data_IF_703266427338
#
_entry.id   IF_703266427338
#
_cell.length_a   1.000
_cell.length_b   1.000
_cell.length_c   1.000
_cell.angle_alpha   90.00
_cell.angle_beta   90.00
_cell.angle_gamma   90.00
#
_symmetry.space_group_name_H-M   'P 1'
#
loop_
_entity.id
_entity.type
_entity.pdbx_description
1 polymer ?
#
# COMPACT_ATOMS: atom_id res chain seq x y z
N UNK A 1 57.59 3.23 9.88
CA UNK A 1 56.64 2.78 8.64
C UNK A 1 55.50 1.37 9.45
N UNK A 2 54.35 2.74 8.98
CA UNK A 2 52.90 1.43 9.15
C UNK A 2 51.84 2.06 8.23
N UNK A 3 51.70 1.33 7.33
CA UNK A 3 51.07 1.49 6.10
C UNK A 3 49.27 2.02 6.54
N UNK A 4 49.52 3.60 5.65
CA UNK A 4 47.63 3.67 5.49
C UNK A 4 47.34 3.18 4.26
N UNK A 5 46.69 2.57 4.21
CA UNK A 5 45.55 2.39 3.09
C UNK A 5 44.52 3.06 3.05
N UNK A 6 44.78 3.99 2.41
CA UNK A 6 43.59 4.73 2.10
C UNK A 6 42.68 3.45 1.21
N UNK A 7 41.30 3.37 1.37
CA UNK A 7 40.28 2.80 0.72
C UNK A 7 39.58 3.96 -0.39
N UNK A 8 40.10 4.03 -1.30
CA UNK A 8 38.96 4.93 -2.42
C UNK A 8 38.08 3.97 -2.89
N UNK A 9 36.86 3.79 -2.17
CA UNK A 9 35.68 3.43 -3.10
C UNK A 9 35.03 4.22 -4.51
N UNK A 10 35.66 3.54 -5.15
CA UNK A 10 35.36 3.79 -6.89
C UNK A 10 33.60 5.05 -6.54
N UNK A 11 34.44 6.56 -7.58
CA UNK A 11 32.97 6.84 -7.15
C UNK A 11 32.28 6.56 -8.65
N UNK A 12 31.91 5.46 -9.36
CA UNK A 12 31.32 4.50 -10.04
C UNK A 12 30.15 3.49 -9.24
N UNK A 13 30.25 3.83 -8.27
CA UNK A 13 29.15 3.33 -7.52
C UNK A 13 28.10 4.26 -7.34
N UNK A 14 28.34 5.79 -6.79
CA UNK A 14 27.87 6.92 -6.67
C UNK A 14 26.63 7.42 -7.42
N UNK A 15 27.35 7.11 -9.10
CA UNK A 15 26.80 7.44 -10.26
C UNK A 15 25.65 6.20 -10.39
N UNK A 16 25.63 4.92 -10.43
CA UNK A 16 24.47 3.95 -10.28
C UNK A 16 23.74 4.69 -9.93
N UNK A 17 23.37 4.74 -8.46
CA UNK A 17 22.56 5.19 -7.55
C UNK A 17 22.01 6.21 -7.71
N UNK A 18 22.78 7.18 -8.76
CA UNK A 18 22.09 8.63 -9.24
C UNK A 18 20.99 8.37 -9.91
N UNK A 19 21.40 7.50 -10.95
CA UNK A 19 20.35 7.19 -12.24
C UNK A 19 19.12 6.52 -12.25
N UNK A 20 18.94 5.52 -11.19
CA UNK A 20 17.83 5.47 -10.34
C UNK A 20 17.22 6.57 -9.83
N UNK A 21 17.52 7.60 -9.44
CA UNK A 21 16.78 8.63 -9.29
C UNK A 21 16.34 9.36 -10.32
N UNK A 22 16.94 9.72 -11.51
CA UNK A 22 16.84 10.70 -12.29
C UNK A 22 15.22 9.70 -13.16
N UNK A 23 14.65 9.17 -12.60
CA UNK A 23 13.03 9.01 -13.14
C UNK A 23 12.23 9.44 -12.45
N UNK A 24 12.75 10.83 -11.20
CA UNK A 24 11.40 11.35 -10.53
C UNK A 24 11.45 12.79 -11.69
N UNK A 25 10.66 12.20 -12.08
CA UNK A 25 9.78 13.11 -12.96
C UNK A 25 8.55 13.92 -12.23
N UNK A 26 9.37 15.08 -11.42
CA UNK A 26 8.09 15.82 -11.04
C UNK A 26 7.28 16.55 -12.11
N UNK A 27 6.39 16.35 -12.15
CA UNK A 27 5.34 16.87 -13.19
C UNK A 27 5.45 18.42 -13.32
N UNK A 28 5.64 19.01 -13.88
CA UNK A 28 5.22 20.12 -13.98
C UNK A 28 3.77 20.40 -13.53
N UNK A 29 3.39 21.40 -12.79
CA UNK A 29 2.09 21.66 -11.97
C UNK A 29 1.14 22.23 -13.22
N UNK A 30 2.07 22.79 -14.48
CA UNK A 30 1.31 22.83 -15.87
C UNK A 30 0.94 21.87 -16.43
N UNK A 31 1.12 20.80 -16.37
CA UNK A 31 0.95 19.77 -17.35
C UNK A 31 -0.41 19.06 -17.38
N UNK A 32 -1.11 18.63 -18.18
CA UNK A 32 -2.56 17.85 -18.36
C UNK A 32 -2.16 16.83 -17.08
N UNK A 33 -2.85 16.15 -16.38
CA UNK A 33 -2.79 15.22 -15.84
C UNK A 33 -2.99 13.40 -16.77
N UNK A 34 -2.28 13.02 -15.97
CA UNK A 34 -2.19 11.97 -16.87
C UNK A 34 -3.95 10.97 -16.72
N UNK A 35 -4.07 9.94 -17.74
CA UNK A 35 -5.54 9.46 -17.36
C UNK A 35 -5.34 8.82 -15.90
N UNK A 36 -6.49 8.53 -15.54
CA UNK A 36 -6.53 8.05 -13.66
C UNK A 36 -5.90 7.11 -13.18
N UNK A 37 -6.17 5.93 -14.12
CA UNK A 37 -5.59 4.45 -13.97
C UNK A 37 -3.57 4.86 -13.98
N UNK A 38 -3.42 5.81 -14.81
CA UNK A 38 -1.90 5.96 -14.70
C UNK A 38 -1.54 6.69 -13.94
N UNK A 39 -2.17 7.63 -13.04
CA UNK A 39 -2.15 8.71 -12.06
C UNK A 39 -2.03 8.04 -10.57
N UNK A 40 -3.34 6.81 -10.38
CA UNK A 40 -3.10 6.00 -9.35
C UNK A 40 -1.59 5.62 -9.37
N UNK A 41 -1.30 5.08 -10.12
CA UNK A 41 0.03 4.43 -10.45
C UNK A 41 0.95 4.91 -10.27
N UNK A 42 1.13 6.16 -10.14
CA UNK A 42 2.42 6.97 -10.31
C UNK A 42 2.15 7.16 -8.62
N UNK A 43 1.57 7.79 -8.36
CA UNK A 43 0.89 8.46 -6.66
C UNK A 43 1.08 7.14 -5.69
N UNK A 44 0.80 5.61 -5.88
CA UNK A 44 1.14 4.81 -5.24
C UNK A 44 2.75 4.39 -5.19
N UNK A 45 3.77 4.85 -6.11
CA UNK A 45 4.65 4.33 -6.32
C UNK A 45 5.30 5.52 -5.45
N UNK A 46 5.32 7.27 -5.47
CA UNK A 46 5.28 8.21 -5.14
C UNK A 46 5.30 8.06 -3.53
N UNK A 47 4.11 7.62 -3.00
CA UNK A 47 3.89 7.31 -1.75
C UNK A 47 4.87 6.06 -1.15
N UNK A 48 4.67 5.09 -1.97
CA UNK A 48 5.42 3.75 -1.39
C UNK A 48 7.13 3.91 -1.16
N UNK A 49 7.81 5.07 -2.08
CA UNK A 49 8.81 5.56 -2.12
C UNK A 49 9.60 6.71 -1.44
N UNK A 50 8.32 7.49 -1.02
CA UNK A 50 8.58 8.97 -0.38
C UNK A 50 8.57 9.73 -1.33
N UNK A 51 8.55 9.79 -2.35
CA UNK A 51 8.73 10.54 -3.29
C UNK A 51 8.31 12.20 -3.76
N UNK A 52 9.27 12.94 -2.74
CA UNK A 52 8.51 14.22 -2.30
C UNK A 52 8.29 15.36 -3.44
N UNK A 53 8.94 14.79 -4.77
CA UNK A 53 8.96 15.76 -5.90
C UNK A 53 7.28 15.30 -6.49
N UNK A 54 6.21 14.10 -5.94
CA UNK A 54 5.04 13.81 -6.67
C UNK A 54 3.76 15.10 -5.38
N UNK A 55 4.36 15.62 -4.63
CA UNK A 55 3.31 16.58 -3.32
C UNK A 55 2.46 17.63 -4.70
N UNK A 56 3.03 18.31 -5.75
CA UNK A 56 2.09 18.76 -6.59
C UNK A 56 0.97 17.76 -6.37
N UNK A 57 1.65 16.93 -7.76
CA UNK A 57 0.40 16.04 -8.24
C UNK A 57 0.19 15.42 -7.14
N UNK A 58 0.52 15.13 -6.45
CA UNK A 58 -1.12 14.60 -5.15
C UNK A 58 -1.98 15.28 -3.98
N UNK A 59 -1.61 16.79 -4.44
CA UNK A 59 -2.01 17.73 -3.83
C UNK A 59 -3.49 17.93 -4.82
N UNK A 60 -3.14 17.92 -6.33
CA UNK A 60 -3.96 17.79 -7.25
C UNK A 60 -4.74 16.70 -7.10
N UNK A 61 -4.30 15.22 -7.32
CA UNK A 61 -5.08 14.23 -7.09
C UNK A 61 -6.37 14.31 -5.79
N UNK A 62 -5.60 14.64 -4.63
CA UNK A 62 -6.70 14.70 -3.73
C UNK A 62 -7.75 15.60 -3.77
N UNK A 63 -7.89 16.07 -4.74
CA UNK A 63 -9.13 17.50 -4.88
C UNK A 63 -9.78 16.91 -6.26
N UNK A 64 -9.38 15.54 -6.40
CA UNK A 64 -10.13 14.94 -8.22
C UNK A 64 -11.38 14.66 -7.73
N UNK A 65 -12.43 14.61 -8.64
CA UNK A 65 -14.09 14.35 -9.08
C UNK A 65 -14.06 12.80 -8.88
N UNK A 66 -13.40 12.00 -9.34
CA UNK A 66 -13.32 10.35 -9.12
C UNK A 66 -12.37 10.34 -7.32
N UNK A 67 -13.39 9.92 -6.53
CA UNK A 67 -13.21 9.25 -5.52
C UNK A 67 -11.89 8.33 -5.62
N UNK A 68 -11.62 7.23 -6.37
CA UNK A 68 -10.20 6.27 -5.96
C UNK A 68 -8.87 7.46 -6.17
N UNK A 69 -9.18 8.53 -7.26
CA UNK A 69 -8.29 9.08 -7.84
C UNK A 69 -7.71 9.88 -5.92
N UNK A 70 -8.89 10.82 -6.07
CA UNK A 70 -9.32 11.59 -4.12
C UNK A 70 -8.02 11.04 -3.24
N UNK A 71 -9.01 9.61 -3.15
CA UNK A 71 -7.96 8.58 -1.90
C UNK A 71 -6.74 8.54 -2.13
N UNK A 72 -6.32 7.59 -3.31
CA UNK A 72 -4.77 7.55 -3.47
C UNK A 72 -4.39 8.89 -3.40
N UNK A 73 -4.37 10.14 -3.71
CA UNK A 73 -3.82 11.35 -3.88
C UNK A 73 -3.57 11.58 -2.14
N UNK A 74 -5.06 11.44 -1.12
CA UNK A 74 -4.48 11.74 0.11
C UNK A 74 -3.57 10.43 0.87
N UNK A 75 -3.88 9.63 0.42
CA UNK A 75 -3.09 8.35 0.74
C UNK A 75 -1.58 8.50 0.78
N UNK A 76 -1.18 8.99 -0.30
CA UNK A 76 -0.13 9.41 -0.72
C UNK A 76 0.68 11.11 -0.18
N UNK A 77 -0.35 11.56 -0.13
CA UNK A 77 0.10 13.00 1.27
C UNK A 77 0.31 12.78 2.52
N UNK A 78 -0.33 11.81 2.87
CA UNK A 78 -0.21 11.16 4.23
C UNK A 78 1.58 10.17 4.37
N UNK A 79 1.27 9.40 3.31
CA UNK A 79 2.75 9.19 3.35
C UNK A 79 4.22 10.20 3.16
N UNK A 80 3.63 11.36 2.13
CA UNK A 80 4.99 12.23 2.08
C UNK A 80 4.89 13.18 3.27
N UNK A 81 4.16 13.24 4.23
CA UNK A 81 3.90 14.19 6.02
C UNK A 81 4.45 15.42 5.45
N UNK A 82 3.92 15.77 4.10
CA UNK A 82 4.22 17.41 4.20
C UNK A 82 3.23 18.06 5.25
N UNK A 83 3.18 19.15 5.54
CA UNK A 83 2.78 19.96 5.95
C UNK A 83 2.40 21.47 5.04
N UNK A 84 3.18 21.46 3.96
CA UNK A 84 2.42 22.20 2.65
C UNK A 84 0.99 21.63 2.36
N UNK A 85 0.80 20.44 2.04
CA UNK A 85 -0.69 19.90 2.16
C UNK A 85 -1.75 20.10 3.31
N UNK A 86 -1.18 20.84 3.83
CA UNK A 86 -2.43 20.74 5.23
C UNK A 86 -3.31 21.58 4.69
N UNK A 87 -3.43 23.04 4.54
CA UNK A 87 -4.80 23.48 3.73
C UNK A 87 -5.57 23.09 2.62
N UNK A 88 -4.86 22.06 1.99
CA UNK A 88 -5.58 21.40 0.76
C UNK A 88 -6.38 20.13 1.50
N UNK A 89 -5.81 19.59 2.46
CA UNK A 89 -6.04 18.54 2.87
C UNK A 89 -7.75 19.08 3.65
N UNK A 90 -7.17 20.14 4.13
CA UNK A 90 -8.45 20.74 5.59
C UNK A 90 -9.49 20.97 4.91
N UNK A 91 -9.28 21.79 3.48
CA UNK A 91 -10.60 22.06 2.72
C UNK A 91 -11.46 20.75 2.42
N UNK A 92 -10.77 19.54 1.70
CA UNK A 92 -11.46 18.01 2.20
C UNK A 92 -12.10 17.96 3.57
N UNK A 93 -12.41 18.81 4.29
CA UNK A 93 -13.39 17.88 4.97
C UNK A 93 -15.08 18.79 4.83
N UNK A 94 -15.38 19.27 3.96
CA UNK A 94 -16.27 19.38 3.44
C UNK A 94 -16.93 18.98 2.10
N UNK A 95 -15.72 18.34 1.83
CA UNK A 95 -16.07 17.19 0.54
C UNK A 95 -17.35 16.85 0.30
N UNK A 96 -18.02 16.36 -0.88
CA UNK A 96 -19.24 15.79 -1.16
C UNK A 96 -19.18 14.11 -0.63
N UNK A 97 -18.16 13.70 -0.92
CA UNK A 97 -17.46 12.06 -0.74
C UNK A 97 -17.36 11.92 0.93
N UNK A 98 -18.24 11.25 1.24
CA UNK A 98 -17.85 10.71 2.64
C UNK A 98 -16.56 9.99 3.26
N UNK A 99 -16.13 9.18 2.47
CA UNK A 99 -15.11 8.87 2.28
C UNK A 99 -13.76 9.12 2.34
N UNK A 100 -13.21 10.23 1.55
CA UNK A 100 -12.74 11.84 1.40
C UNK A 100 -12.64 12.73 2.43
N UNK A 101 -13.97 12.91 2.95
CA UNK A 101 -14.09 13.72 4.07
C UNK A 101 -13.70 12.76 5.09
N UNK A 102 -14.03 11.66 5.61
CA UNK A 102 -13.58 10.85 6.75
C UNK A 102 -11.91 10.56 6.81
N UNK A 103 -11.27 10.03 5.67
CA UNK A 103 -10.32 10.12 5.48
C UNK A 103 -9.16 11.05 5.41
N UNK A 104 -9.39 12.14 4.50
CA UNK A 104 -9.24 13.63 4.72
C UNK A 104 -8.64 14.15 6.16
N UNK A 105 -9.94 13.99 7.47
CA UNK A 105 -9.44 14.42 8.42
C UNK A 105 -8.43 13.14 9.61
N UNK A 106 -8.01 12.29 9.08
CA UNK A 106 -7.32 11.62 9.36
C UNK A 106 -5.93 11.70 8.86
N UNK A 107 -5.50 11.97 7.21
CA UNK A 107 -4.27 12.32 6.73
C UNK A 107 -3.74 13.97 7.38
N UNK A 108 -4.86 14.64 7.89
CA UNK A 108 -4.55 16.25 8.56
C UNK A 108 -3.70 15.60 9.96
N UNK A 109 -4.19 14.81 10.73
CA UNK A 109 -4.42 14.40 12.12
C UNK A 109 -2.71 13.77 12.38
N UNK A 110 -1.88 12.71 10.77
CA UNK A 110 -1.07 11.97 11.04
C UNK A 110 -0.20 13.02 10.22
N UNK A 111 -0.43 14.25 9.29
CA UNK A 111 0.64 15.10 9.12
C UNK A 111 1.02 16.04 9.93
N UNK A 112 0.01 16.62 11.05
CA UNK A 112 -0.03 17.27 12.22
C UNK A 112 0.63 16.56 13.28
N UNK A 113 1.34 15.34 13.15
CA UNK A 113 1.39 14.27 14.19
C UNK A 113 3.29 13.57 13.91
N UNK A 114 3.09 13.57 12.32
CA UNK A 114 4.45 13.13 11.84
C UNK A 114 5.86 13.94 12.19
N UNK A 115 5.67 15.11 12.82
CA UNK A 115 7.03 15.83 14.13
C UNK A 115 6.94 14.46 15.07
N UNK A 116 6.16 13.85 15.75
CA UNK A 116 6.98 12.85 16.66
C UNK A 116 7.38 12.31 16.14
N UNK A 117 8.89 11.92 16.79
CA UNK A 117 9.50 11.48 16.14
C UNK A 117 9.43 10.30 15.44
N UNK A 118 9.94 9.57 14.55
CA UNK A 118 10.26 8.26 13.85
C UNK A 118 10.52 6.92 14.67
N UNK A 119 9.03 6.28 15.22
CA UNK A 119 9.45 5.55 16.50
C UNK A 119 10.12 4.44 16.21
N UNK A 120 11.18 4.41 17.54
CA UNK A 120 12.48 3.68 17.46
C UNK A 120 12.46 2.31 18.15
N UNK A 121 11.31 2.67 19.25
CA UNK A 121 11.00 1.85 20.13
C UNK A 121 9.58 1.71 20.20
N UNK A 122 9.20 0.37 20.68
CA UNK A 122 7.75 -0.01 20.94
C UNK A 122 6.65 1.49 21.79
N UNK A 123 7.87 2.37 22.60
CA UNK A 123 6.79 3.07 23.54
C UNK A 123 6.71 4.34 22.59
N UNK A 124 7.91 4.84 22.05
CA UNK A 124 7.44 5.55 20.51
C UNK A 124 6.16 4.91 19.49
N UNK A 125 6.31 3.87 18.97
CA UNK A 125 4.87 3.68 18.28
C UNK A 125 3.60 3.75 19.17
N UNK A 126 4.01 3.88 20.22
CA UNK A 126 2.42 3.91 21.27
C UNK A 126 1.90 5.07 21.55
N UNK A 127 3.25 6.23 21.41
CA UNK A 127 3.48 7.55 21.27
C UNK A 127 2.76 7.82 20.45
N UNK A 128 3.19 7.22 19.03
CA UNK A 128 2.83 8.36 17.66
C UNK A 128 1.49 8.02 17.50
N UNK A 129 1.14 6.62 17.87
CA UNK A 129 -0.50 6.44 17.75
C UNK A 129 -1.44 7.30 18.97
N UNK A 130 -0.86 7.35 20.06
CA UNK A 130 -1.78 8.42 21.14
C UNK A 130 -1.66 9.46 20.46
N UNK A 131 -0.76 10.05 19.84
CA UNK A 131 -0.95 11.78 19.10
C UNK A 131 -1.85 11.66 17.88
N UNK A 132 -1.60 10.71 17.04
CA UNK A 132 -3.14 10.39 16.30
C UNK A 132 -4.53 10.47 16.73
N UNK A 133 -4.41 9.57 17.76
CA UNK A 133 -5.87 9.87 18.12
C UNK A 133 -6.17 10.84 19.03
N UNK A 134 -5.31 11.43 19.51
CA UNK A 134 -5.42 12.75 20.37
C UNK A 134 -5.68 14.14 19.26
N UNK A 135 -4.98 13.84 18.36
CA UNK A 135 -5.06 15.10 16.86
C UNK A 135 -7.16 14.72 16.64
N UNK A 136 -7.22 13.58 16.55
CA UNK A 136 -8.44 13.28 16.04
C UNK A 136 -9.82 13.28 17.24
N UNK A 137 -9.24 13.57 18.23
CA UNK A 137 -10.32 13.65 19.41
C UNK A 137 -10.55 12.43 19.64
N UNK A 138 -10.05 11.21 19.08
CA UNK A 138 -10.68 10.01 19.69
C UNK A 138 -10.18 9.45 21.13
N UNK A 139 -10.83 8.28 21.56
CA UNK A 139 -10.35 7.10 22.65
C UNK A 139 -9.98 5.84 22.07
N UNK A 140 -8.92 5.63 22.52
CA UNK A 140 -8.98 3.93 21.97
C UNK A 140 -9.58 2.84 21.92
N UNK A 141 -10.78 3.57 23.00
CA UNK A 141 -12.14 2.64 23.09
C UNK A 141 -13.01 2.84 22.14
N UNK A 142 -13.15 3.78 21.76
CA UNK A 142 -13.73 4.27 20.62
C UNK A 142 -13.58 3.68 18.81
N UNK A 143 -12.43 3.99 18.93
CA UNK A 143 -11.97 3.22 17.67
C UNK A 143 -11.62 1.71 17.93
N UNK A 144 -11.43 0.74 19.16
CA UNK A 144 -11.29 -0.35 18.82
C UNK A 144 -13.07 -0.70 19.32
N UNK A 145 -13.66 -0.53 19.22
CA UNK A 145 -15.36 -0.62 19.28
C UNK A 145 -15.62 -1.70 17.44
N UNK A 146 -16.39 -2.39 18.14
CA UNK A 146 -16.67 -3.16 16.50
C UNK A 146 -17.28 -2.15 16.02
N UNK A 147 -17.09 -2.63 14.93
CA UNK A 147 -17.25 -1.72 13.13
C UNK A 147 -18.02 -2.57 12.21
N UNK A 148 -19.35 -2.12 11.90
CA UNK A 148 -20.44 -2.86 10.70
C UNK A 148 -19.39 -3.48 9.78
N UNK A 149 -19.80 -4.94 9.63
CA UNK A 149 -18.95 -5.45 7.90
C UNK A 149 -19.44 -4.03 6.80
N UNK A 150 -18.48 -4.14 5.73
CA UNK A 150 -18.57 -3.17 4.82
C UNK A 150 -20.07 -3.19 4.17
N UNK A 151 -20.89 -2.33 4.10
CA UNK A 151 -21.86 -2.65 3.71
C UNK A 151 -21.83 -3.41 2.23
N UNK A 152 -23.00 -3.96 1.53
CA UNK A 152 -23.31 -4.38 0.33
C UNK A 152 -23.05 -2.83 -0.64
N UNK A 153 -22.60 -2.78 -1.77
CA UNK A 153 -22.28 -1.72 -2.45
C UNK A 153 -23.41 -0.78 -2.88
N UNK A 154 -24.64 -0.83 -2.39
CA UNK A 154 -25.63 0.15 -2.11
C UNK A 154 -26.05 0.51 -0.80
N UNK A 155 -24.99 0.23 0.22
CA UNK A 155 -25.29 1.19 1.69
C UNK A 155 -24.26 2.21 1.69
N UNK A 156 -24.01 3.23 1.84
CA UNK A 156 -24.01 4.21 2.77
C UNK A 156 -23.30 3.68 3.73
N UNK A 157 -21.86 4.03 4.51
CA UNK A 157 -20.84 4.11 5.73
C UNK A 157 -21.47 5.17 6.25
N UNK A 158 -21.82 5.09 7.63
CA UNK A 158 -21.70 6.91 8.25
C UNK A 158 -20.04 6.81 8.15
N UNK A 159 -20.13 8.56 8.41
CA UNK A 159 -18.71 9.25 8.67
C UNK A 159 -17.75 8.57 9.52
N UNK A 160 -18.60 8.36 10.84
CA UNK A 160 -17.73 8.16 11.99
C UNK A 160 -17.24 6.74 12.15
N UNK A 161 -18.24 5.40 11.44
CA UNK A 161 -18.33 4.45 11.36
C UNK A 161 -16.50 4.76 9.75
N UNK A 162 -16.45 4.86 8.99
CA UNK A 162 -15.68 5.17 7.83
C UNK A 162 -13.93 5.76 8.43
N UNK A 163 -14.16 7.24 9.80
CA UNK A 163 -13.38 7.11 10.38
C UNK A 163 -12.58 6.67 11.03
N UNK A 164 -13.51 5.83 12.02
CA UNK A 164 -12.33 4.83 13.02
C UNK A 164 -11.86 3.78 12.33
N UNK A 165 -12.59 3.46 10.97
CA UNK A 165 -11.84 1.98 10.04
C UNK A 165 -10.51 2.82 9.09
N UNK A 166 -10.54 4.43 8.93
CA UNK A 166 -9.03 4.95 8.21
C UNK A 166 -8.11 4.84 9.94
N UNK A 167 -9.05 5.16 11.16
CA UNK A 167 -7.81 5.07 12.07
C UNK A 167 -7.03 4.23 12.66
N UNK A 168 -7.75 2.81 12.14
CA UNK A 168 -7.17 1.77 12.43
C UNK A 168 -6.09 0.95 11.67
N UNK A 169 -6.44 1.54 10.44
CA UNK A 169 -5.61 1.21 9.28
C UNK A 169 -4.14 1.74 9.29
N UNK A 170 -4.08 3.51 9.64
CA UNK A 170 -3.04 4.20 9.91
C UNK A 170 -2.43 3.35 11.31
N UNK A 171 -2.94 3.28 11.84
CA UNK A 171 -2.41 2.84 13.30
C UNK A 171 -1.78 1.27 13.18
N UNK A 172 -1.75 0.62 12.02
CA UNK A 172 -1.55 -0.36 11.94
C UNK A 172 -0.46 -0.01 10.60
N UNK A 173 -0.40 0.77 9.95
CA UNK A 173 0.68 1.31 9.25
C UNK A 173 2.00 1.64 10.04
N UNK A 174 1.11 2.42 11.25
CA UNK A 174 2.56 2.88 11.82
C UNK A 174 3.56 1.81 12.62
N UNK A 175 1.90 0.76 13.01
CA UNK A 175 3.20 -0.65 13.26
C UNK A 175 4.00 -1.20 12.22
N UNK A 176 3.27 -1.32 10.87
CA UNK A 176 3.98 -1.81 10.15
C UNK A 176 5.43 -1.47 9.82
N UNK A 177 5.43 0.33 9.57
CA UNK A 177 6.56 1.04 9.37
C UNK A 177 7.25 0.42 10.47
N UNK A 178 7.10 0.63 11.76
CA UNK A 178 8.12 0.51 12.74
C UNK A 178 8.81 -1.12 12.77
N UNK A 179 7.77 -2.35 12.43
CA UNK A 179 8.11 -3.25 12.34
C UNK A 179 10.08 -3.59 11.44
N UNK A 180 9.45 -2.95 10.06
CA UNK A 180 10.13 -2.60 8.70
C UNK A 180 11.40 -1.79 9.02
N UNK A 181 11.84 -1.08 10.40
CA UNK A 181 12.89 -0.56 10.86
C UNK A 181 13.22 -1.37 12.05
N UNK A 182 12.31 -2.79 12.03
CA UNK A 182 13.10 -4.03 13.34
C UNK A 182 12.74 -3.05 14.59
N UNK A 183 11.78 -2.63 14.83
CA UNK A 183 11.42 -2.36 15.91
C UNK A 183 10.15 -3.80 16.61
N UNK A 184 10.81 -4.76 17.90
CA UNK A 184 10.81 -5.41 18.27
C UNK A 184 9.13 -5.40 19.49
N UNK A 185 8.35 -6.28 19.14
CA UNK A 185 6.68 -5.76 20.08
C UNK A 185 6.33 -4.78 19.49
N UNK A 186 6.51 -4.15 18.21
CA UNK A 186 5.61 -2.58 17.91
C UNK A 186 3.87 -2.91 17.71
N UNK A 187 3.46 -4.37 17.37
CA UNK A 187 1.71 -4.91 17.24
C UNK A 187 1.33 -4.84 18.83
N UNK A 188 2.44 -5.66 19.89
CA UNK A 188 2.08 -5.75 21.59
C UNK A 188 1.67 -4.19 22.06
N UNK A 189 2.50 -3.31 21.60
CA UNK A 189 2.14 -2.11 22.60
C UNK A 189 1.38 -1.06 21.98
N UNK A 190 0.50 -1.67 20.74
CA UNK A 190 -0.44 -0.71 20.30
C UNK A 190 -1.80 -0.51 21.18
N UNK A 191 -2.28 1.18 21.39
CA UNK A 191 -3.78 0.96 22.30
C UNK A 191 -4.89 1.02 21.89
N UNK A 192 -4.96 0.32 20.17
CA UNK A 192 -6.11 0.24 20.04
C UNK A 192 -6.04 -1.46 19.68
N UNK A 193 -7.54 -2.18 19.54
CA UNK A 193 -7.80 -3.29 18.92
C UNK A 193 -7.82 -3.32 17.53
N UNK A 194 -6.86 -4.15 16.65
CA UNK A 194 -7.12 -4.06 15.12
C UNK A 194 -8.07 -4.70 15.06
N UNK A 195 -8.65 -5.56 15.75
CA UNK A 195 -9.73 -6.93 15.39
C UNK A 195 -11.11 -6.38 14.50
N UNK A 196 -11.73 -5.42 14.87
CA UNK A 196 -12.87 -4.34 14.03
C UNK A 196 -12.50 -4.26 12.39
N UNK A 197 -11.17 -4.21 12.41
CA UNK A 197 -11.40 -4.11 10.90
C UNK A 197 -10.26 -5.11 10.57
N UNK A 198 -10.78 -5.85 9.26
CA UNK A 198 -9.78 -7.14 8.70
C UNK A 198 -8.73 -6.59 7.85
N UNK A 199 -8.31 -5.76 7.17
CA UNK A 199 -7.07 -4.70 7.02
C UNK A 199 -6.08 -4.35 7.73
N UNK A 200 -6.62 -3.85 9.07
CA UNK A 200 -5.60 -3.92 9.86
C UNK A 200 -5.44 -4.77 10.80
N UNK A 201 -6.07 -5.48 10.87
CA UNK A 201 -5.84 -7.03 11.67
C UNK A 201 -4.88 -7.37 11.11
N UNK A 202 -5.05 -7.88 8.99
CA UNK A 202 -3.91 -8.23 9.03
C UNK A 202 -2.67 -7.65 9.10
N UNK A 203 -2.34 -6.06 8.83
CA UNK A 203 -1.62 -5.28 8.58
C UNK A 203 -0.61 -5.97 9.94
N UNK A 204 -1.06 -5.43 11.14
CA UNK A 204 -0.57 -5.67 12.14
C UNK A 204 0.00 -7.03 12.60
N UNK A 205 -0.89 -8.63 12.35
CA UNK A 205 -0.58 -9.68 12.14
C UNK A 205 0.70 -9.75 10.90
N UNK A 206 0.86 -9.31 9.81
CA UNK A 206 2.10 -9.67 8.77
C UNK A 206 3.48 -8.46 9.30
N UNK A 207 2.89 -8.01 10.30
CA UNK A 207 3.71 -6.88 10.70
C UNK A 207 4.89 -7.45 11.40
N UNK A 208 4.48 -8.94 12.18
CA UNK A 208 5.54 -9.12 12.98
C UNK A 208 6.51 -10.30 11.86
N UNK A 209 6.39 -10.80 10.75
CA UNK A 209 7.48 -11.16 10.14
C UNK A 209 8.56 -10.31 9.46
N UNK A 210 9.47 -10.66 8.64
CA UNK A 210 10.86 -10.08 7.63
C UNK A 210 9.87 -10.25 6.84
N UNK A 211 10.43 -8.94 6.07
CA UNK A 211 10.22 -8.84 4.82
C UNK A 211 10.28 -10.59 3.49
N UNK A 212 11.39 -10.94 3.54
CA UNK A 212 11.34 -12.16 3.00
C UNK A 212 10.31 -13.24 3.43
N UNK A 213 10.23 -13.59 4.47
CA UNK A 213 9.51 -14.36 5.25
C UNK A 213 7.90 -13.93 5.18
N UNK A 214 7.70 -12.26 5.49
CA UNK A 214 5.95 -12.08 5.20
C UNK A 214 5.59 -12.32 3.38
N UNK A 215 6.37 -11.87 2.50
CA UNK A 215 6.53 -12.40 1.28
C UNK A 215 5.99 -13.75 1.22
N UNK A 216 6.77 -14.69 1.82
CA UNK A 216 6.62 -16.09 1.31
C UNK A 216 5.48 -16.45 1.90
N UNK A 217 5.00 -16.03 3.31
CA UNK A 217 3.62 -16.48 4.13
C UNK A 217 2.16 -16.28 3.04
N UNK A 218 2.69 -14.37 2.50
CA UNK A 218 1.76 -13.96 1.88
C UNK A 218 1.20 -14.80 0.74
N UNK A 219 2.51 -15.13 0.04
CA UNK A 219 2.25 -16.06 -1.63
C UNK A 219 1.51 -16.93 -0.95
N UNK A 220 1.87 -18.00 -0.07
CA UNK A 220 1.33 -19.34 -0.07
C UNK A 220 -0.07 -18.98 0.58
N UNK A 221 -0.26 -18.13 1.32
CA UNK A 221 -1.41 -18.18 2.02
C UNK A 221 -2.74 -17.94 0.83
N UNK A 222 -2.38 -16.88 -0.14
CA UNK A 222 -2.86 -16.28 -1.66
C UNK A 222 -2.99 -17.76 -2.66
N UNK A 223 -2.04 -18.44 -2.79
CA UNK A 223 -2.13 -19.37 -3.69
C UNK A 223 -3.12 -20.54 -2.94
N UNK A 224 -3.19 -20.94 -1.92
CA UNK A 224 -4.00 -21.62 -1.34
C UNK A 224 -5.89 -21.08 -1.16
N UNK A 225 -6.06 -19.99 -1.47
CA UNK A 225 -7.21 -19.47 -1.45
C UNK A 225 -7.98 -20.73 -2.47
N UNK A 226 -9.17 -21.27 -2.05
CA UNK A 226 -10.44 -21.76 -2.61
C UNK A 226 -11.21 -20.68 -2.91
N UNK A 227 -11.90 -19.79 -2.76
CA UNK A 227 -12.33 -18.52 -2.82
C UNK A 227 -11.91 -17.13 -2.95
N UNK A 228 -11.92 -16.44 -3.60
CA UNK A 228 -11.62 -14.91 -3.20
C UNK A 228 -13.11 -14.02 -2.55
N UNK A 229 -12.41 -13.44 -1.47
CA UNK A 229 -14.12 -12.90 -0.69
C UNK A 229 -13.57 -11.52 -0.83
N UNK A 230 -14.54 -10.41 -0.29
CA UNK A 230 -14.27 -8.92 -0.69
C UNK A 230 -13.16 -8.46 0.36
N UNK A 231 -12.62 -9.33 1.41
CA UNK A 231 -11.67 -9.27 2.72
C UNK A 231 -10.26 -9.48 1.95
N UNK A 232 -10.02 -10.93 0.80
CA UNK A 232 -9.06 -11.25 0.17
C UNK A 232 -8.52 -9.88 -0.35
N UNK A 233 -8.89 -9.09 -0.67
CA UNK A 233 -8.44 -7.58 -1.42
C UNK A 233 -7.32 -7.13 -0.67
N UNK A 234 -7.11 -6.62 0.70
CA UNK A 234 -6.32 -6.42 1.81
C UNK A 234 -4.79 -7.58 1.70
N UNK A 235 -4.88 -8.99 1.81
CA UNK A 235 -3.55 -9.25 1.65
C UNK A 235 -3.43 -9.64 0.11
N UNK A 236 -3.82 -9.67 -0.97
CA UNK A 236 -3.71 -9.03 -2.27
C UNK A 236 -2.73 -8.10 -2.51
N UNK A 237 -3.26 -6.73 -1.49
CA UNK A 237 -3.01 -5.80 -1.20
C UNK A 237 -1.63 -5.24 -0.81
N UNK A 238 -1.65 -5.83 0.23
CA UNK A 238 -0.23 -6.26 1.25
C UNK A 238 1.23 -6.91 0.45
N UNK A 239 0.52 -7.93 0.07
CA UNK A 239 1.61 -8.35 -1.25
C UNK A 239 2.19 -7.57 -2.37
N UNK A 240 1.14 -6.68 -2.70
CA UNK A 240 1.70 -5.91 -3.93
C UNK A 240 2.45 -4.42 -3.48
N UNK A 241 2.03 -4.36 -2.12
CA UNK A 241 2.77 -3.17 -1.13
C UNK A 241 4.43 -3.74 -1.41
N UNK A 242 4.76 -4.88 -1.01
CA UNK A 242 6.35 -5.84 -0.79
C UNK A 242 7.31 -5.21 -1.93
N UNK A 243 6.28 -4.78 -2.98
CA UNK A 243 7.01 -4.29 -4.41
C UNK A 243 7.56 -5.30 -5.11
N UNK A 244 8.80 -4.55 -5.89
CA UNK A 244 9.58 -5.73 -6.76
C UNK A 244 10.34 -6.94 -6.22
N UNK A 245 10.63 -6.64 -5.02
CA UNK A 245 11.29 -8.11 -3.98
C UNK A 245 10.22 -9.72 -3.96
N UNK A 246 9.04 -9.05 -4.33
CA UNK A 246 7.41 -10.10 -3.79
C UNK A 246 7.52 -10.51 -5.49
N UNK A 247 7.49 -9.84 -6.71
CA UNK A 247 7.42 -10.26 -8.12
C UNK A 247 7.83 -11.94 -8.03
N UNK A 248 9.29 -12.54 -7.92
CA UNK A 248 10.20 -13.40 -8.70
C UNK A 248 9.68 -14.06 -7.53
N UNK A 249 8.96 -14.16 -6.40
CA UNK A 249 8.22 -15.34 -5.26
C UNK A 249 7.18 -15.27 -5.80
N UNK A 250 6.10 -14.55 -6.34
CA UNK A 250 4.65 -14.95 -6.94
C UNK A 250 4.96 -15.33 -8.31
N UNK A 251 6.30 -14.64 -8.81
CA UNK A 251 6.36 -15.82 -10.32
C UNK A 251 6.60 -17.27 -10.15
N UNK A 252 7.34 -17.61 -9.51
CA UNK A 252 8.00 -18.72 -8.59
C UNK A 252 6.80 -19.54 -8.68
N UNK A 253 6.12 -19.06 -8.26
CA UNK A 253 4.98 -19.84 -6.78
C UNK A 253 3.99 -20.00 -8.15
N UNK A 254 3.51 -18.83 -9.00
CA UNK A 254 2.49 -19.27 -10.17
C UNK A 254 2.97 -20.21 -11.03
N UNK A 255 4.48 -20.76 -11.46
CA UNK A 255 5.26 -21.94 -12.27
C UNK A 255 4.79 -22.92 -11.27
N UNK A 256 4.90 -23.15 -10.38
CA UNK A 256 4.97 -23.90 -9.08
C UNK A 256 3.66 -24.86 -8.74
N UNK A 257 2.38 -23.61 -9.14
CA UNK A 257 0.59 -23.61 -9.04
C UNK A 257 0.73 -24.54 -10.62
N UNK A 258 1.58 -23.88 -11.64
CA UNK A 258 1.23 -24.90 -12.62
C UNK A 258 1.43 -26.17 -13.05
N UNK A 259 2.68 -26.35 -12.80
CA UNK A 259 3.22 -27.76 -12.82
C UNK A 259 2.54 -28.68 -11.70
N UNK A 260 1.47 -28.37 -10.87
CA UNK A 260 0.39 -28.98 -9.36
C UNK A 260 -0.33 -28.72 -9.60
N UNK A 261 -0.78 -28.40 -11.06
CA UNK A 261 -2.60 -27.81 -10.71
C UNK A 261 -3.42 -28.84 -10.50
N UNK A 262 -3.81 -29.46 -10.07
CA UNK A 262 -4.78 -30.18 -9.36
C UNK A 262 -4.85 -30.25 -7.53
N UNK A 263 -3.85 -29.66 -6.99
CA UNK A 263 -3.74 -29.16 -5.63
C UNK A 263 -3.59 -28.08 -5.58
N UNK A 264 -4.65 -27.14 -6.35
CA UNK A 264 -5.12 -25.20 -6.57
C UNK A 264 -5.98 -24.97 -7.12
N UNK A 265 -6.66 -24.04 -6.50
CA UNK A 265 -7.61 -23.54 -7.11
C UNK A 265 -7.72 -22.17 -8.22
N UNK A 266 -8.47 -22.09 -9.06
CA UNK A 266 -7.78 -20.94 -10.08
C UNK A 266 -8.27 -19.33 -9.28
N UNK A 267 -9.01 -19.59 -8.14
CA UNK A 267 -8.92 -17.94 -6.79
C UNK A 267 -7.85 -18.04 -6.63
N UNK A 268 -6.58 -18.70 -6.27
CA UNK A 268 -5.16 -18.50 -5.83
C UNK A 268 -4.70 -18.13 -7.04
N UNK A 269 -4.73 -18.49 -8.43
CA UNK A 269 -3.67 -17.76 -9.87
C UNK A 269 -4.56 -16.59 -9.64
N UNK A 270 -5.75 -16.18 -9.73
CA UNK A 270 -6.53 -14.92 -9.57
C UNK A 270 -6.09 -13.58 -8.47
N UNK A 271 -5.84 -14.20 -7.17
CA UNK A 271 -5.15 -13.18 -5.88
C UNK A 271 -3.58 -12.85 -6.93
N UNK A 272 -2.86 -13.98 -7.24
CA UNK A 272 -1.34 -13.90 -7.24
C UNK A 272 -0.94 -12.77 -8.46
N UNK A 273 -1.97 -13.54 -9.49
CA UNK A 273 -2.40 -12.43 -10.70
C UNK A 273 -2.35 -10.63 -10.52
N UNK A 274 -3.57 -10.77 -9.63
CA UNK A 274 -3.90 -9.24 -9.22
C UNK A 274 -2.85 -8.63 -8.25
N UNK A 275 -1.80 -9.60 -7.42
CA UNK A 275 -0.85 -8.42 -6.51
C UNK A 275 0.67 -8.71 -7.58
N UNK A 276 0.55 -9.39 -8.81
CA UNK A 276 1.61 -8.99 -9.63
C UNK A 276 1.27 -7.49 -10.43
N UNK A 277 0.08 -7.71 -10.98
CA UNK A 277 -0.26 -6.50 -11.66
C UNK A 277 -0.09 -5.65 -10.96
N UNK A 278 -0.32 -5.56 -9.59
CA UNK A 278 0.38 -4.13 -8.47
C UNK A 278 1.33 -4.21 -8.21
N UNK A 279 2.51 -4.70 -8.35
CA UNK A 279 3.64 -4.28 -8.55
C UNK A 279 4.11 -4.03 -9.53
N UNK A 280 3.86 -4.38 -10.75
CA UNK A 280 4.35 -4.17 -12.36
C UNK A 280 5.42 -4.51 -13.06
N UNK A 281 6.05 -4.17 -13.48
CA UNK A 281 7.65 -4.46 -14.01
C UNK A 281 7.81 -5.18 -15.23
N UNK A 282 9.09 -4.61 -16.07
CA UNK A 282 9.15 -5.81 -17.49
C UNK A 282 9.05 -7.51 -17.29
N UNK A 283 10.19 -7.88 -15.94
CA UNK A 283 10.05 -9.06 -15.56
C UNK A 283 8.40 -9.91 -15.42
N UNK A 284 7.83 -9.30 -14.45
CA UNK A 284 6.39 -9.84 -14.46
C UNK A 284 5.68 -9.93 -15.88
N UNK A 285 5.89 -9.01 -16.74
CA UNK A 285 5.39 -8.94 -17.74
C UNK A 285 5.85 -10.30 -18.64
N UNK A 286 6.90 -10.55 -18.66
CA UNK A 286 7.46 -11.72 -19.45
C UNK A 286 7.05 -13.24 -18.84
N UNK A 287 7.24 -12.64 -17.48
CA UNK A 287 6.85 -14.05 -16.89
C UNK A 287 5.10 -14.70 -17.20
N UNK A 288 3.94 -13.45 -17.46
CA UNK A 288 3.31 -13.59 -17.28
C UNK A 288 2.18 -13.82 -18.65
N UNK A 289 2.74 -13.30 -19.50
CA UNK A 289 2.94 -13.62 -20.90
C UNK A 289 2.82 -15.36 -21.42
N UNK A 290 3.61 -15.92 -20.72
CA UNK A 290 3.70 -17.24 -20.86
C UNK A 290 2.51 -17.87 -20.42
N UNK A 291 1.82 -17.52 -19.09
CA UNK A 291 0.39 -17.97 -19.15
C UNK A 291 -0.75 -17.95 -20.14
N UNK A 292 -1.13 -16.74 -20.93
CA UNK A 292 -1.59 -16.32 -22.30
C UNK A 292 -1.96 -17.47 -22.71
N UNK A 293 -1.15 -18.86 -22.86
CA UNK A 293 -1.34 -19.94 -23.23
C UNK A 293 -1.72 -21.18 -22.88
N UNK A 294 -2.16 -21.05 -21.60
CA UNK A 294 -2.57 -21.88 -20.89
C UNK A 294 -3.42 -22.74 -21.37
N UNK A 295 -3.37 -23.92 -20.94
CA UNK A 295 -4.37 -24.96 -21.53
C UNK A 295 -5.87 -24.65 -20.23
N UNK A 296 -5.66 -23.87 -19.21
CA UNK A 296 -6.69 -24.21 -17.98
C UNK A 296 -7.61 -22.61 -18.70
N UNK A 297 -8.38 -22.38 -18.57
CA UNK A 297 -9.67 -21.65 -19.40
C UNK A 297 -9.47 -19.95 -18.20
N UNK A 298 -9.68 -20.29 -17.13
CA UNK A 298 -9.34 -18.99 -16.30
C UNK A 298 -8.01 -18.92 -15.64
N UNK A 299 -7.13 -19.84 -15.58
CA UNK A 299 -5.46 -19.41 -15.46
C UNK A 299 -5.27 -18.20 -17.05
N UNK A 300 -5.59 -18.70 -17.92
CA UNK A 300 -5.54 -17.82 -19.22
C UNK A 300 -6.24 -16.74 -18.97
N UNK A 301 -7.70 -17.00 -18.83
CA UNK A 301 -8.60 -15.49 -18.68
C UNK A 301 -7.49 -14.37 -17.41
N UNK A 302 -7.11 -14.84 -16.41
CA UNK A 302 -6.63 -13.93 -15.23
C UNK A 302 -5.11 -13.70 -16.02
N UNK A 303 -4.10 -14.46 -16.57
CA UNK A 303 -3.00 -13.96 -17.54
C UNK A 303 -3.37 -12.57 -18.65
N UNK A 304 -4.34 -12.97 -19.31
CA UNK A 304 -4.56 -12.08 -20.12
C UNK A 304 -5.15 -10.76 -19.47
N UNK A 305 -5.71 -10.81 -18.95
CA UNK A 305 -6.37 -9.44 -17.96
C UNK A 305 -4.90 -8.85 -17.38
N UNK A 306 -4.05 -9.32 -16.41
CA UNK A 306 -2.73 -9.14 -16.08
C UNK A 306 -1.81 -8.54 -17.27
N UNK A 307 -1.46 -9.69 -17.97
CA UNK A 307 -0.45 -8.73 -19.47
C UNK A 307 -1.28 -7.94 -19.91
N UNK A 308 -2.27 -7.16 -20.27
CA UNK A 308 -2.81 -6.34 -20.80
C UNK A 308 -2.90 -4.69 -20.01
N UNK A 309 -2.48 -5.36 -18.62
CA UNK A 309 -2.17 -3.44 -17.61
C UNK A 309 -0.66 -3.80 -17.47
N UNK A 310 -0.02 -5.02 -17.51
CA UNK A 310 1.68 -4.60 -17.26
C UNK A 310 1.70 -4.63 -18.60
N UNK A 311 1.45 -4.62 -19.88
CA UNK A 311 1.98 -4.31 -21.12
C UNK A 311 1.58 -2.61 -21.23
N UNK A 312 0.84 -2.12 -20.79
CA UNK A 312 0.41 -0.87 -20.80
C UNK A 312 1.58 -0.12 -19.88
N UNK A 313 2.34 -0.61 -19.11
CA UNK A 313 2.93 -0.39 -17.68
C UNK A 313 2.39 0.12 -16.47
N UNK A 314 0.80 -0.38 -16.30
CA UNK A 314 -0.49 0.16 -15.45
C UNK A 314 -0.04 -0.58 -14.37
N UNK A 315 0.17 -0.23 -13.17
CA UNK A 315 -0.33 -1.18 -11.92
C UNK A 315 -1.37 -0.89 -11.45
N UNK A 316 -2.52 -1.56 -12.17
CA UNK A 316 -3.94 -2.02 -11.52
C UNK A 316 -3.54 -2.07 -10.23
N UNK A 317 -4.44 -1.19 -9.13
CA UNK A 317 -4.36 -1.66 -7.68
C UNK A 317 -5.70 -2.82 -8.05
N UNK A 318 -5.14 -4.22 -7.47
CA UNK A 318 -6.71 -5.24 -7.80
C UNK A 318 -7.61 -4.84 -6.83
N UNK A 319 -7.10 -3.82 -6.16
CA UNK A 319 -8.31 -3.40 -5.26
C UNK A 319 -7.94 -1.52 -4.75
N UNK A 320 -8.61 -0.81 -5.22
CA UNK A 320 -9.00 0.21 -4.58
C UNK A 320 -9.78 -0.13 -3.51
N UNK A 321 -9.37 -0.64 -2.33
CA UNK A 321 -10.11 -0.44 -0.60
C UNK A 321 -9.12 -0.15 -0.27
N UNK A 322 -8.59 1.55 -0.39
CA UNK A 322 -8.69 2.06 1.00
C UNK A 322 -10.10 2.10 1.06
#
# INVERSE_FOLDING_TARGET
MRNESKLLLPLTLCIALLTIASRGGGMDPASPMPEEEELISILRDAGLTGDASALATAIRAATHKNQFVAMQGLWTLARLGSAEALPTVEALFDAEMAEVRAYARVVAAQIRTNGVSVARDAAGVRAQVLALLGALHLSSAEVSAPIPPLPGRDMEEDETTLQRRWVLRECADVVRAAANRGVVGAASTLPVDPAPDEAARAKVAFAAWKGAERIGRLVDALAAKRTLTGDDRYPIQLLADEGAPAAPVIIAKLEAMRANRAAYHHSGYCALFRAVTGIGGKHATAAVASFRKDPDEWVRYYADQCYEWLSKGIRRNGVVAY
#
